data_IF_452874957354
#
_entry.id   IF_452874957354
#
_cell.length_a   1.000
_cell.length_b   1.000
_cell.length_c   1.000
_cell.angle_alpha   90.00
_cell.angle_beta   90.00
_cell.angle_gamma   90.00
#
_symmetry.space_group_name_H-M   'P 1'
#
loop_
_entity.id
_entity.type
_entity.pdbx_description
1 polymer ?
#
# COMPACT_ATOMS: atom_id res chain seq x y z
N UNK A 1 2.10 -1.25 21.92
CA UNK A 1 0.97 -1.34 21.40
C UNK A 1 0.69 -2.19 20.14
N UNK A 2 0.02 -3.13 19.64
CA UNK A 2 -0.06 -4.28 18.59
C UNK A 2 0.31 -3.93 17.36
N UNK A 3 1.17 -4.00 16.63
CA UNK A 3 1.12 -3.30 15.07
C UNK A 3 0.13 -3.26 14.20
N UNK A 4 -1.02 -4.47 14.81
CA UNK A 4 -2.55 -3.93 13.83
C UNK A 4 -3.00 -2.92 14.40
N UNK A 5 -2.49 -2.56 15.65
CA UNK A 5 -3.85 -0.98 15.96
C UNK A 5 -3.51 -0.11 16.35
N UNK A 6 -1.93 -0.09 16.01
CA UNK A 6 -1.22 1.02 15.29
C UNK A 6 -1.69 1.46 13.81
N UNK A 7 -1.95 0.25 13.21
CA UNK A 7 -1.98 0.26 12.06
C UNK A 7 -3.85 1.11 11.86
N UNK A 8 -4.78 0.40 12.35
CA UNK A 8 -6.51 0.77 12.56
C UNK A 8 -6.26 2.24 12.79
N UNK A 9 -5.33 2.88 13.51
CA UNK A 9 -5.68 4.26 14.67
C UNK A 9 -5.23 5.58 13.10
N UNK A 10 -4.24 4.81 12.64
CA UNK A 10 -3.77 5.84 11.10
C UNK A 10 -5.08 5.85 10.02
N UNK A 11 -5.97 5.35 10.18
CA UNK A 11 -7.28 5.50 9.54
C UNK A 11 -8.17 5.86 10.35
N UNK A 12 -9.45 6.55 9.75
CA UNK A 12 -10.81 7.47 10.38
C UNK A 12 -11.14 5.30 10.90
N UNK A 13 -11.16 5.67 11.97
CA UNK A 13 -12.43 4.11 12.60
C UNK A 13 -13.40 3.90 11.68
N UNK A 14 -13.53 2.60 11.53
CA UNK A 14 -14.66 1.94 10.62
C UNK A 14 -15.04 1.98 9.39
N UNK A 15 -14.13 3.42 9.01
CA UNK A 15 -14.61 3.80 7.44
C UNK A 15 -13.95 2.96 6.32
N UNK A 16 -14.28 3.06 5.31
CA UNK A 16 -14.16 2.10 4.08
C UNK A 16 -12.85 1.96 3.57
N UNK A 17 -12.03 3.38 3.88
CA UNK A 17 -10.69 3.78 3.34
C UNK A 17 -9.50 2.22 4.96
N UNK A 18 -10.20 2.33 5.98
CA UNK A 18 -9.80 1.00 6.97
C UNK A 18 -10.24 -0.07 6.66
N UNK A 19 -11.15 -0.55 5.88
CA UNK A 19 -11.87 -1.81 5.63
C UNK A 19 -10.34 -2.19 4.23
N UNK A 20 -10.43 -1.24 3.47
CA UNK A 20 -10.04 -1.33 2.08
C UNK A 20 -7.91 -1.40 2.76
N UNK A 21 -7.40 -0.90 3.64
CA UNK A 21 -6.16 -0.66 4.20
C UNK A 21 -6.12 -2.38 4.80
N UNK A 22 -7.29 -2.61 6.00
CA UNK A 22 -6.34 -3.93 6.75
C UNK A 22 -6.46 -5.27 5.46
N UNK A 23 -7.41 -5.10 4.23
CA UNK A 23 -7.36 -6.37 3.44
C UNK A 23 -5.72 -6.05 2.24
N UNK A 24 -5.46 -4.97 2.34
CA UNK A 24 -4.12 -4.41 1.49
C UNK A 24 -3.05 -5.02 2.65
N UNK A 25 -2.94 -4.49 3.65
CA UNK A 25 -2.14 -4.66 4.89
C UNK A 25 -2.02 -6.30 4.21
N UNK A 26 -2.95 -7.01 4.72
CA UNK A 26 -3.27 -8.64 5.02
C UNK A 26 -2.49 -8.93 3.44
N UNK A 27 -2.44 -8.52 2.46
CA UNK A 27 -1.95 -8.97 1.50
C UNK A 27 -0.43 -8.78 0.99
N UNK A 28 0.01 -7.29 1.26
CA UNK A 28 1.39 -7.30 1.63
C UNK A 28 2.21 -7.95 2.69
N UNK A 29 1.78 -8.24 4.10
CA UNK A 29 2.39 -8.83 4.93
C UNK A 29 2.70 -10.27 4.56
N UNK A 30 1.63 -11.24 3.77
CA UNK A 30 1.42 -12.11 3.36
C UNK A 30 2.09 -12.65 2.45
N UNK A 31 2.73 -11.23 1.23
CA UNK A 31 3.92 -11.75 0.18
C UNK A 31 5.06 -11.09 0.64
N UNK A 32 5.62 -10.07 1.56
CA UNK A 32 6.67 -9.57 2.15
C UNK A 32 6.20 -9.53 3.77
N UNK A 33 6.74 -11.52 3.88
CA UNK A 33 6.69 -11.22 5.56
C UNK A 33 7.94 -11.21 6.27
N UNK A 34 8.72 -10.24 6.27
CA UNK A 34 10.03 -9.29 6.42
C UNK A 34 9.88 -8.07 6.22
N UNK A 35 8.59 -7.30 5.32
CA UNK A 35 8.89 -6.40 5.60
C UNK A 35 8.59 -5.39 6.93
N UNK A 36 9.04 -3.88 6.83
CA UNK A 36 9.48 -3.47 8.26
C UNK A 36 7.80 -2.31 7.86
N UNK A 37 7.22 -2.35 9.07
CA UNK A 37 5.83 -1.27 8.82
C UNK A 37 5.63 0.10 9.64
N UNK A 38 5.74 0.90 8.63
CA UNK A 38 6.03 2.56 9.57
C UNK A 38 5.13 3.31 9.18
N UNK A 39 4.53 4.06 10.03
CA UNK A 39 3.22 4.94 9.93
C UNK A 39 4.07 6.36 10.24
N UNK A 40 3.51 6.82 8.75
CA UNK A 40 4.61 8.08 8.19
C UNK A 40 3.65 9.74 8.51
N UNK A 41 3.63 10.93 9.28
CA UNK A 41 2.65 11.94 8.78
C UNK A 41 1.24 12.04 9.96
N UNK A 42 1.34 10.81 10.53
CA UNK A 42 0.45 10.24 11.50
C UNK A 42 -1.24 10.57 11.13
N UNK A 43 -2.29 11.50 12.35
CA UNK A 43 -3.85 11.96 11.73
C UNK A 43 -3.63 12.59 10.39
N UNK A 44 -2.32 13.27 10.09
CA UNK A 44 -2.92 14.39 8.97
C UNK A 44 -2.12 13.24 7.64
N UNK A 45 -1.33 12.59 7.39
CA UNK A 45 -1.03 12.20 6.21
C UNK A 45 -1.36 11.01 6.18
N UNK A 46 -1.84 10.24 7.19
CA UNK A 46 -2.36 8.60 7.30
C UNK A 46 -1.96 7.60 6.10
N UNK A 47 -0.51 7.66 5.88
CA UNK A 47 0.13 6.75 5.38
C UNK A 47 1.18 5.61 5.98
N UNK A 48 1.07 4.37 5.71
CA UNK A 48 1.77 3.62 6.14
C UNK A 48 2.47 2.93 4.94
N UNK A 49 3.84 2.68 4.84
CA UNK A 49 5.06 2.13 4.36
C UNK A 49 5.39 0.77 5.10
N UNK A 50 5.57 0.36 3.57
CA UNK A 50 6.43 -1.05 4.00
C UNK A 50 8.02 -1.21 3.48
N UNK A 51 8.88 -1.05 4.25
CA UNK A 51 10.11 -1.14 3.53
C UNK A 51 10.91 -2.46 3.90
N UNK A 52 12.00 -2.94 2.87
CA UNK A 52 12.85 -4.46 3.52
C UNK A 52 14.30 -3.88 3.80
N UNK A 53 14.73 -4.23 4.93
CA UNK A 53 16.39 -3.95 5.64
C UNK A 53 16.16 -2.66 5.95
N UNK A 54 16.08 -1.41 4.86
CA UNK A 54 16.41 -0.23 5.81
C UNK A 54 14.69 0.56 5.50
N UNK A 55 14.44 1.90 5.93
CA UNK A 55 13.58 2.93 5.49
C UNK A 55 13.65 3.30 4.43
N UNK A 56 14.65 3.26 3.65
CA UNK A 56 15.21 3.63 2.16
C UNK A 56 14.77 3.43 0.98
N UNK A 57 14.55 2.08 1.27
CA UNK A 57 14.10 0.79 0.88
C UNK A 57 12.36 0.15 0.58
N UNK A 58 12.00 1.28 0.10
CA UNK A 58 10.46 1.00 0.27
C UNK A 58 9.35 0.45 -1.10
N UNK A 59 9.05 -0.58 -0.55
CA UNK A 59 8.35 -1.78 -1.26
C UNK A 59 6.96 -0.54 -1.63
N UNK A 60 6.26 -0.60 -1.03
CA UNK A 60 5.27 -0.25 -0.73
C UNK A 60 4.40 1.00 0.05
N UNK A 61 3.53 1.54 -0.18
CA UNK A 61 2.73 2.44 0.92
C UNK A 61 1.02 1.74 1.06
N UNK A 62 0.33 1.93 1.83
CA UNK A 62 -0.87 2.34 2.05
C UNK A 62 -1.23 3.60 2.80
N UNK A 63 -2.41 4.39 2.11
CA UNK A 63 -2.68 5.94 2.49
C UNK A 63 -4.46 5.96 2.57
N UNK A 64 -4.79 6.53 3.53
CA UNK A 64 -6.25 6.85 3.33
C UNK A 64 -5.85 8.23 2.16
N UNK A 65 -7.40 7.98 1.78
CA UNK A 65 -7.40 9.48 0.51
C UNK A 65 -8.79 10.37 0.92
N UNK A 66 -9.08 10.99 0.31
CA UNK A 66 -10.58 11.79 0.21
C UNK A 66 -11.49 10.97 -0.34
N UNK A 67 -12.71 11.43 0.38
CA UNK A 67 -13.77 10.70 0.18
C UNK A 67 -13.95 9.10 0.45
N UNK A 68 -13.17 8.92 1.83
CA UNK A 68 -13.26 7.84 2.39
C UNK A 68 -12.74 6.55 1.27
N UNK A 69 -11.77 7.05 0.19
CA UNK A 69 -10.77 6.00 -0.46
C UNK A 69 -9.42 5.56 0.26
N UNK A 70 -8.85 4.32 -0.49
CA UNK A 70 -7.48 4.45 0.21
C UNK A 70 -6.41 3.71 -1.07
N UNK A 71 -5.67 4.32 -1.06
CA UNK A 71 -4.32 4.17 -1.74
C UNK A 71 -3.17 3.38 -1.57
N UNK A 72 -2.59 2.35 -2.80
CA UNK A 72 -2.00 1.12 -2.92
C UNK A 72 -0.94 2.55 -3.88
N UNK A 73 0.64 2.37 -2.99
CA UNK A 73 1.63 3.13 -3.79
C UNK A 73 2.42 2.12 -3.90
N UNK A 74 3.05 1.85 -5.56
CA UNK A 74 4.55 1.02 -5.06
C UNK A 74 5.59 1.91 -6.05
N UNK A 75 6.53 1.56 -5.46
CA UNK A 75 7.84 1.77 -5.48
C UNK A 75 8.41 1.21 -7.32
N UNK A 76 10.28 2.20 -7.29
CA UNK A 76 10.71 1.21 -8.17
C UNK A 76 10.30 0.18 -9.72
N UNK A 77 8.94 0.74 -10.13
CA UNK A 77 8.47 0.64 -11.13
C UNK A 77 8.30 1.75 -12.16
N UNK A 78 9.25 2.13 -13.24
CA UNK A 78 9.11 3.08 -14.11
C UNK A 78 7.99 3.22 -15.20
N UNK A 79 7.35 2.42 -15.53
CA UNK A 79 6.11 2.26 -16.27
C UNK A 79 5.57 0.62 -15.82
N UNK A 80 4.15 0.80 -16.13
CA UNK A 80 3.20 -0.63 -15.75
C UNK A 80 1.22 -0.67 -16.16
N UNK A 81 1.40 -1.93 -16.79
CA UNK A 81 0.10 -1.74 -17.42
C UNK A 81 -0.72 -2.92 -17.19
N UNK A 82 -1.61 -2.40 -16.32
CA UNK A 82 -2.71 -4.14 -16.06
C UNK A 82 -3.73 -3.75 -16.60
N UNK A 83 -4.81 -4.59 -16.77
CA UNK A 83 -5.47 -4.73 -17.82
C UNK A 83 -6.85 -4.37 -16.29
N UNK A 84 -6.91 -4.65 -15.29
CA UNK A 84 -7.60 -3.88 -14.32
C UNK A 84 -7.64 -3.06 -13.64
N UNK A 85 -6.09 -2.74 -13.27
CA UNK A 85 -5.66 -1.65 -12.22
C UNK A 85 -5.45 -0.77 -12.87
N UNK A 86 -5.95 0.65 -12.53
CA UNK A 86 -6.10 1.86 -13.34
C UNK A 86 -4.51 2.59 -12.40
N UNK A 87 -3.60 2.73 -12.94
CA UNK A 87 -2.28 3.51 -12.26
C UNK A 87 -2.64 4.62 -12.03
N UNK A 88 -1.73 5.87 -11.74
CA UNK A 88 -1.95 7.09 -10.95
C UNK A 88 -0.49 7.39 -10.77
N UNK A 89 -0.24 8.44 -11.03
CA UNK A 89 1.16 8.90 -10.26
C UNK A 89 2.24 8.84 -11.77
N UNK A 90 3.33 9.77 -11.74
CA UNK A 90 4.07 10.37 -12.23
C UNK A 90 5.55 10.01 -11.96
N UNK A 91 6.65 9.89 -12.76
CA UNK A 91 7.93 9.49 -12.43
C UNK A 91 8.41 7.81 -11.77
N UNK A 92 9.71 7.69 -11.62
CA UNK A 92 10.22 6.29 -10.74
C UNK A 92 9.55 6.11 -9.41
N UNK A 93 9.32 7.01 -9.10
CA UNK A 93 9.32 6.99 -7.54
C UNK A 93 7.62 6.54 -6.97
N UNK A 94 6.50 6.73 -7.30
CA UNK A 94 5.68 6.26 -7.21
C UNK A 94 4.44 6.12 -8.29
N UNK A 95 4.18 4.43 -8.33
CA UNK A 95 2.63 4.50 -9.52
C UNK A 95 1.64 4.52 -7.87
N UNK A 96 0.24 4.75 -8.40
CA UNK A 96 -0.57 4.22 -7.47
C UNK A 96 -1.87 3.90 -7.74
N UNK A 97 -2.74 3.01 -7.09
CA UNK A 97 -3.67 2.62 -7.38
C UNK A 97 -4.97 3.29 -6.22
N UNK A 98 -5.89 3.66 -6.78
CA UNK A 98 -6.83 4.13 -5.97
C UNK A 98 -7.97 3.07 -5.83
N UNK A 99 -8.63 2.66 -4.48
CA UNK A 99 -9.98 2.02 -4.38
C UNK A 99 -10.52 2.41 -3.49
N UNK A 100 -11.96 2.60 -4.04
CA UNK A 100 -12.96 2.96 -3.53
C UNK A 100 -14.03 1.66 -2.77
N UNK A 101 -13.73 0.77 -2.68
CA UNK A 101 -14.49 -0.64 -2.07
C UNK A 101 -13.41 -1.45 -1.49
N UNK A 102 -13.34 -2.02 -0.22
CA UNK A 102 -12.83 -3.51 -0.11
C UNK A 102 -12.85 -4.90 -1.00
N UNK A 103 -14.02 -4.52 -1.61
CA UNK A 103 -14.55 -5.55 -2.78
C UNK A 103 -13.57 -4.94 -3.99
N UNK A 104 -13.12 -4.05 -4.27
CA UNK A 104 -12.16 -3.55 -5.79
C UNK A 104 -10.77 -4.47 -5.42
N UNK A 105 -10.60 -4.68 -4.03
CA UNK A 105 -9.06 -5.04 -4.22
C UNK A 105 -9.45 -6.55 -3.90
N UNK A 106 -8.77 -7.15 -5.34
CA UNK A 106 -8.63 -8.70 -5.86
C UNK A 106 -7.63 -9.04 -5.25
N UNK A 107 -7.13 -9.89 -4.50
CA UNK A 107 -5.41 -10.27 -4.14
C UNK A 107 -5.03 -10.80 -5.03
N UNK A 108 -4.82 -11.10 -6.45
CA UNK A 108 -4.43 -12.08 -7.62
C UNK A 108 -3.56 -11.01 -8.02
N UNK A 109 -4.51 -9.82 -8.37
CA UNK A 109 -3.92 -8.84 -8.91
C UNK A 109 -3.19 -7.89 -7.99
N UNK A 110 -3.48 -7.74 -7.15
CA UNK A 110 -2.67 -7.03 -5.77
C UNK A 110 -1.13 -7.80 -5.99
N UNK A 111 -1.05 -9.05 -5.23
CA UNK A 111 0.09 -9.81 -5.54
C UNK A 111 0.74 -9.70 -6.54
N UNK A 112 0.18 -9.91 -8.34
CA UNK A 112 0.85 -9.71 -9.36
C UNK A 112 1.62 -8.54 -9.46
N UNK A 113 1.10 -7.11 -8.67
CA UNK A 113 1.82 -5.90 -8.90
C UNK A 113 2.99 -5.88 -7.71
N UNK A 114 2.93 -6.44 -6.16
CA UNK A 114 3.94 -7.09 -5.21
C UNK A 114 5.12 -7.99 -5.76
N UNK A 115 4.66 -8.49 -7.07
CA UNK A 115 5.49 -9.36 -7.72
C UNK A 115 6.23 -8.19 -8.40
N UNK A 116 6.08 -7.70 -9.25
CA UNK A 116 6.42 -6.88 -10.15
C UNK A 116 7.65 -5.10 -9.06
N UNK A 117 6.71 -5.15 -7.99
CA UNK A 117 7.95 -4.82 -7.23
C UNK A 117 8.58 -5.04 -6.65
N UNK A 118 9.27 -6.58 -6.06
CA UNK A 118 10.20 -6.89 -5.76
C UNK A 118 10.98 -7.92 -7.13
N UNK A 119 10.58 -7.68 -8.41
CA UNK A 119 11.69 -7.91 -9.38
C UNK A 119 12.00 -6.67 -9.86
N UNK A 120 11.74 -5.60 -9.20
CA UNK A 120 12.66 -4.61 -9.84
C UNK A 120 13.19 -3.31 -8.33
N UNK A 121 12.79 -4.09 -7.57
CA UNK A 121 13.28 -3.52 -6.09
C UNK A 121 14.56 -3.90 -5.44
N UNK A 122 16.03 -2.87 -5.52
CA UNK A 122 17.22 -3.24 -5.26
C UNK A 122 17.22 -3.77 -3.79
N UNK A 123 17.74 -4.42 -3.70
CA UNK A 123 18.62 -5.64 -2.97
C UNK A 123 18.96 -5.13 -1.78
#
# INVERSE_FOLDING_TARGET
MNDLEAFKSTFVNASEAQRIGLKLRSIVLGFFPNAEESILGGAKVKLVLYSRGDAKNVLCGIQQAAKDTCMLYVHHIDSIVHQRLKFSGKGKHAKRIKFESADDVKEDEIRWLLKQVEENTPF
#
